data_IF_683240247732
#
_entry.id   IF_683240247732
#
_cell.length_a   1.000
_cell.length_b   1.000
_cell.length_c   1.000
_cell.angle_alpha   90.00
_cell.angle_beta   90.00
_cell.angle_gamma   90.00
#
_symmetry.space_group_name_H-M   'P 1'
#
loop_
_entity.id
_entity.type
_entity.pdbx_description
1 polymer ?
#
# COMPACT_ATOMS: atom_id res chain seq x y z
N UNK A 1 10.69 -19.92 0.89
CA UNK A 1 10.29 -18.81 0.13
C UNK A 1 8.95 -18.76 -0.63
N UNK A 2 8.41 -18.07 -0.19
CA UNK A 2 6.70 -18.05 -1.03
C UNK A 2 7.15 -16.78 -2.46
N UNK A 3 7.18 -17.33 -3.61
CA UNK A 3 7.28 -16.60 -4.29
C UNK A 3 5.89 -15.43 -4.03
N UNK A 4 5.81 -14.23 -3.35
CA UNK A 4 4.82 -13.34 -3.77
C UNK A 4 3.92 -13.30 -5.28
N UNK A 5 3.37 -14.07 -5.41
CA UNK A 5 2.45 -14.41 -6.79
C UNK A 5 1.49 -12.69 -6.91
N UNK A 6 1.81 -11.64 -8.05
CA UNK A 6 0.34 -10.66 -7.93
C UNK A 6 -0.32 -11.39 -8.83
N UNK A 7 -1.71 -10.73 -8.14
CA UNK A 7 -3.02 -11.56 -8.04
C UNK A 7 -3.31 -10.36 -9.26
N UNK A 8 -3.82 -10.75 -10.52
CA UNK A 8 -3.98 -10.14 -11.11
C UNK A 8 -5.57 -10.11 -11.03
N UNK A 9 -6.82 -9.32 -10.43
CA UNK A 9 -8.15 -9.53 -10.62
C UNK A 9 -8.71 -7.87 -10.13
N UNK A 10 -9.52 -6.90 -11.35
CA UNK A 10 -9.98 -6.07 -11.69
C UNK A 10 -11.36 -5.54 -11.05
N UNK A 11 -11.24 -5.65 -9.63
CA UNK A 11 -13.07 -5.12 -9.22
C UNK A 11 -12.72 -4.66 -7.62
N UNK A 12 -13.41 -3.92 -7.04
CA UNK A 12 -13.45 -3.65 -5.80
C UNK A 12 -13.48 -4.54 -4.40
N UNK A 13 -14.15 -5.88 -4.97
CA UNK A 13 -14.32 -7.74 -4.70
C UNK A 13 -12.63 -8.13 -4.45
N UNK A 14 -11.81 -7.82 -5.79
CA UNK A 14 -10.19 -8.37 -5.81
C UNK A 14 -9.14 -7.24 -4.44
N UNK A 15 -9.66 -6.06 -4.27
CA UNK A 15 -9.09 -5.14 -3.37
C UNK A 15 -9.03 -5.84 -1.88
N UNK A 16 -11.02 -6.04 -1.33
CA UNK A 16 -11.17 -6.35 -0.32
C UNK A 16 -10.26 -7.71 0.11
N UNK A 17 -10.32 -8.91 -0.87
CA UNK A 17 -9.95 -10.10 -1.08
C UNK A 17 -8.32 -10.16 -0.39
N UNK A 18 -7.60 -9.59 -1.72
CA UNK A 18 -6.38 -9.17 -1.20
C UNK A 18 -5.97 -8.42 0.32
N UNK A 19 -6.94 -7.79 1.29
CA UNK A 19 -7.13 -6.95 2.49
C UNK A 19 -7.08 -8.11 3.50
N UNK A 20 -8.22 -8.78 3.16
CA UNK A 20 -8.37 -9.89 3.93
C UNK A 20 -7.01 -11.34 3.78
N UNK A 21 -6.89 -11.62 3.02
CA UNK A 21 -5.58 -12.64 2.43
C UNK A 21 -4.06 -12.09 3.55
N UNK A 22 -3.85 -11.13 3.30
CA UNK A 22 -2.33 -10.26 3.74
C UNK A 22 -2.54 -9.54 5.47
N UNK A 23 -3.63 -9.49 5.94
CA UNK A 23 -4.02 -9.28 6.88
C UNK A 23 -3.16 -9.80 8.22
N UNK A 24 -3.43 -10.93 8.05
CA UNK A 24 -2.77 -11.54 9.06
C UNK A 24 -1.15 -11.87 8.80
N UNK A 25 -0.50 -11.63 7.11
CA UNK A 25 0.83 -11.97 6.74
C UNK A 25 1.22 -10.93 7.41
N UNK A 26 1.46 -9.46 7.90
CA UNK A 26 1.85 -8.60 8.94
C UNK A 26 2.22 -9.08 10.20
N UNK A 27 1.74 -10.13 10.91
CA UNK A 27 2.55 -10.84 12.37
C UNK A 27 4.02 -11.44 11.96
N UNK A 28 4.15 -11.52 10.62
CA UNK A 28 5.65 -12.27 10.77
C UNK A 28 6.65 -11.59 9.47
N UNK A 29 6.21 -10.61 8.99
CA UNK A 29 7.49 -9.81 7.93
C UNK A 29 8.27 -8.67 8.77
N UNK A 30 9.67 -8.87 9.17
CA UNK A 30 10.67 -8.50 9.61
C UNK A 30 10.90 -7.94 8.33
N UNK A 31 11.28 -6.14 8.68
CA UNK A 31 11.59 -4.95 7.57
C UNK A 31 13.22 -5.21 8.59
N UNK A 32 13.94 -5.63 7.57
CA UNK A 32 15.31 -5.26 8.01
C UNK A 32 15.91 -4.14 9.11
N UNK A 33 16.35 -4.13 9.99
CA UNK A 33 16.75 -2.33 10.55
C UNK A 33 16.20 -1.89 11.35
N UNK A 34 14.70 -2.20 11.62
CA UNK A 34 14.02 -1.79 12.88
C UNK A 34 14.01 -3.22 13.56
N UNK A 35 14.05 -2.85 15.19
CA UNK A 35 14.46 -3.48 16.16
C UNK A 35 12.48 -4.08 16.63
N UNK A 36 12.27 -5.05 15.84
CA UNK A 36 10.86 -5.42 16.39
C UNK A 36 10.13 -4.99 17.57
N UNK A 37 9.18 -4.78 17.45
CA UNK A 37 7.85 -4.66 18.30
C UNK A 37 8.24 -5.77 20.21
N UNK A 38 9.08 -6.77 19.32
CA UNK A 38 9.56 -7.68 20.36
C UNK A 38 10.51 -8.04 21.55
N UNK A 39 11.65 -6.66 20.42
CA UNK A 39 12.48 -6.32 21.52
C UNK A 39 11.97 -5.03 23.07
N UNK A 40 11.14 -4.43 22.10
CA UNK A 40 10.10 -3.50 23.18
C UNK A 40 9.38 -4.01 24.21
N UNK A 41 8.61 -4.98 23.42
CA UNK A 41 8.00 -5.87 24.25
C UNK A 41 9.33 -6.74 25.39
N UNK A 42 10.01 -7.38 25.04
CA UNK A 42 11.01 -7.94 25.32
C UNK A 42 11.49 -7.71 26.66
N UNK A 43 11.72 -5.90 26.95
CA UNK A 43 11.87 -5.11 27.80
C UNK A 43 11.32 -4.92 28.33
N UNK A 44 9.88 -4.38 28.07
CA UNK A 44 8.65 -4.25 28.86
C UNK A 44 8.66 -6.38 29.76
N UNK A 45 8.95 -7.21 29.12
CA UNK A 45 8.28 -8.47 29.37
C UNK A 45 9.34 -8.96 30.53
N UNK A 46 10.46 -8.40 30.60
CA UNK A 46 11.38 -8.52 31.46
C UNK A 46 11.18 -7.91 32.60
N UNK A 47 10.77 -6.37 32.34
CA UNK A 47 9.99 -6.00 33.33
C UNK A 47 8.60 -6.24 34.20
N UNK A 48 8.12 -6.77 33.14
CA UNK A 48 6.59 -7.31 33.49
C UNK A 48 6.08 -8.93 33.83
N UNK A 49 7.62 -9.71 33.39
CA UNK A 49 7.53 -10.94 34.42
C UNK A 49 7.64 -10.88 35.95
N UNK A 50 8.16 -10.04 36.09
CA UNK A 50 7.82 -9.43 37.76
C UNK A 50 6.28 -9.43 38.10
N UNK A 51 5.29 -9.28 37.52
CA UNK A 51 3.92 -8.52 37.48
C UNK A 51 2.84 -9.17 36.69
N UNK A 52 2.45 -10.70 36.65
CA UNK A 52 1.32 -11.28 36.76
C UNK A 52 0.56 -11.57 35.19
N UNK A 53 0.91 -13.03 34.54
CA UNK A 53 1.12 -13.69 33.62
C UNK A 53 -1.26 -13.42 32.70
N UNK A 54 -1.69 -12.74 33.28
CA UNK A 54 -3.28 -12.34 33.48
C UNK A 54 -3.21 -10.83 31.96
N UNK A 55 -2.53 -10.29 31.86
CA UNK A 55 -2.73 -8.98 30.96
C UNK A 55 -2.13 -9.50 29.83
N UNK A 56 -1.38 -10.57 29.55
CA UNK A 56 -0.23 -10.92 28.25
C UNK A 56 -1.59 -10.92 27.38
N UNK A 57 -2.17 -11.73 27.27
CA UNK A 57 -3.61 -12.36 25.95
C UNK A 57 -4.44 -10.93 25.40
N UNK A 58 -4.95 -10.58 26.07
CA UNK A 58 -5.71 -9.64 26.01
C UNK A 58 -5.39 -8.36 25.64
N UNK A 59 -4.53 -7.62 25.80
CA UNK A 59 -3.71 -6.28 25.70
C UNK A 59 -2.71 -6.18 23.84
N UNK A 60 -2.21 -7.84 24.19
CA UNK A 60 -1.36 -7.72 22.69
C UNK A 60 -2.55 -8.18 21.47
N UNK A 61 -3.93 -9.25 21.48
CA UNK A 61 -4.55 -9.21 20.80
C UNK A 61 -5.32 -7.53 20.31
N UNK A 62 -5.62 -6.58 21.27
CA UNK A 62 -5.94 -5.34 21.32
C UNK A 62 -5.00 -4.25 20.31
N UNK A 63 -3.76 -4.78 20.75
CA UNK A 63 -2.70 -3.75 20.11
C UNK A 63 -2.65 -4.34 18.22
N UNK A 64 -2.92 -5.81 18.21
CA UNK A 64 -2.58 -6.31 16.87
C UNK A 64 -3.85 -5.81 16.24
N UNK A 65 -5.23 -6.06 17.17
CA UNK A 65 -6.21 -5.49 16.08
C UNK A 65 -6.38 -4.12 15.52
N UNK A 66 -5.65 -3.15 16.77
CA UNK A 66 -5.87 -1.75 15.91
C UNK A 66 -4.77 -1.70 15.16
N UNK A 67 -3.38 -2.54 15.32
CA UNK A 67 -2.51 -2.51 13.78
C UNK A 67 -3.21 -2.75 12.65
N UNK A 68 -4.13 -3.77 12.91
CA UNK A 68 -4.62 -4.46 11.13
C UNK A 68 -5.79 -3.55 10.83
N UNK A 69 -6.42 -2.75 11.77
CA UNK A 69 -7.39 -2.16 11.93
C UNK A 69 -6.51 -0.86 10.78
N UNK A 70 -5.47 -0.13 11.28
CA UNK A 70 -5.30 0.70 11.19
C UNK A 70 -4.35 0.87 8.95
N UNK A 71 -3.74 -0.31 9.42
CA UNK A 71 -3.36 -0.85 8.10
C UNK A 71 -4.74 -1.03 6.62
N UNK A 72 -5.63 -1.70 7.29
CA UNK A 72 -6.59 -1.68 6.44
C UNK A 72 -7.07 -0.13 5.90
N UNK A 73 -7.37 0.33 6.95
CA UNK A 73 -7.62 1.95 6.75
C UNK A 73 -7.01 2.26 5.79
N UNK A 74 -6.12 2.38 5.83
CA UNK A 74 -4.43 3.46 5.56
C UNK A 74 -4.39 2.35 3.65
N UNK A 75 -4.95 1.11 3.63
CA UNK A 75 -4.57 0.64 2.39
C UNK A 75 -5.72 1.09 1.67
N UNK A 76 -6.89 0.83 2.33
CA UNK A 76 -8.49 1.49 1.24
C UNK A 76 -8.14 2.62 0.94
N UNK A 77 -7.80 3.84 2.05
CA UNK A 77 -6.97 5.37 1.42
C UNK A 77 -6.23 5.40 0.14
N UNK A 78 -5.18 4.48 0.14
CA UNK A 78 -4.57 4.48 -1.01
C UNK A 78 -5.42 3.88 -2.31
N UNK A 79 -5.92 2.77 -2.07
CA UNK A 79 -6.79 2.34 -3.12
C UNK A 79 -7.62 3.29 -3.82
N UNK A 80 -8.50 4.09 -2.70
CA UNK A 80 -9.54 5.23 -3.48
C UNK A 80 -8.96 6.47 -4.05
N UNK A 81 -7.75 6.78 -3.48
CA UNK A 81 -7.51 8.09 -3.99
C UNK A 81 -6.63 7.70 -5.44
N UNK A 82 -5.76 6.59 -5.44
CA UNK A 82 -5.66 5.89 -6.75
C UNK A 82 -6.61 5.89 -7.73
N UNK A 83 -7.53 5.24 -7.14
CA UNK A 83 -8.95 5.22 -8.71
C UNK A 83 -9.71 6.70 -8.39
N UNK A 84 -9.58 7.89 -7.28
CA UNK A 84 -9.97 9.43 -7.37
C UNK A 84 -8.76 10.16 -8.65
N UNK A 85 -7.71 9.67 -8.81
CA UNK A 85 -6.68 10.18 -10.05
C UNK A 85 -7.57 9.93 -10.94
N UNK A 86 -7.41 8.01 -11.42
CA UNK A 86 -7.81 7.57 -12.46
C UNK A 86 -9.25 7.89 -12.85
N UNK A 87 -10.00 8.08 -12.15
CA UNK A 87 -11.12 8.94 -12.26
C UNK A 87 -11.22 10.14 -13.04
N UNK A 88 -10.37 11.26 -12.35
CA UNK A 88 -9.65 11.65 -12.98
C UNK A 88 -9.45 12.02 -14.51
N UNK A 89 -8.65 11.33 -15.20
CA UNK A 89 -7.77 11.30 -15.97
C UNK A 89 -8.73 10.79 -17.09
N UNK A 90 -9.79 9.47 -17.07
CA UNK A 90 -10.51 9.37 -17.71
C UNK A 90 -12.00 10.23 -18.12
N UNK A 91 -11.96 10.82 -16.99
CA UNK A 91 -13.07 12.17 -17.51
C UNK A 91 -12.17 13.00 -18.71
N UNK A 92 -11.21 13.43 -18.69
CA UNK A 92 -10.40 13.93 -19.79
C UNK A 92 -9.76 12.82 -20.70
N UNK A 93 -10.39 11.85 -20.83
CA UNK A 93 -10.16 11.18 -21.92
C UNK A 93 -8.95 10.30 -21.86
N UNK A 94 -8.15 10.35 -21.07
CA UNK A 94 -6.73 9.36 -21.00
C UNK A 94 -6.99 8.40 -20.70
N UNK A 95 -6.13 7.25 -21.29
CA UNK A 95 -6.16 5.80 -21.00
C UNK A 95 -5.34 5.78 -20.06
N UNK A 96 -5.65 4.86 -19.22
CA UNK A 96 -4.89 4.41 -18.50
C UNK A 96 -4.90 3.18 -18.60
N UNK A 97 -3.91 1.96 -18.61
CA UNK A 97 -3.82 0.53 -18.63
C UNK A 97 -3.62 0.11 -17.57
N UNK A 98 -2.77 0.16 -16.24
CA UNK A 98 -3.35 -0.17 -14.83
C UNK A 98 -2.31 0.29 -13.69
N UNK A 99 -2.50 0.12 -12.87
CA UNK A 99 -2.10 0.78 -11.44
C UNK A 99 -1.13 -0.99 -10.64
N UNK A 100 -0.69 -0.41 -9.60
CA UNK A 100 0.25 -1.44 -8.94
C UNK A 100 0.35 -0.46 -7.40
N UNK A 101 0.08 -1.32 -6.47
CA UNK A 101 -0.03 -0.82 -5.30
C UNK A 101 0.94 -1.47 -3.94
N UNK A 102 2.05 -0.73 -3.26
CA UNK A 102 2.98 -1.56 -2.49
C UNK A 102 2.41 -0.82 -1.18
N UNK A 103 1.34 -1.72 -0.36
CA UNK A 103 0.61 -0.70 0.60
C UNK A 103 1.80 -1.00 2.06
N UNK A 104 2.78 -1.99 2.06
CA UNK A 104 3.55 -2.67 3.32
C UNK A 104 4.43 -1.63 3.39
N UNK A 105 5.13 -1.10 2.76
CA UNK A 105 6.17 0.03 2.78
C UNK A 105 5.89 1.24 3.24
N UNK A 106 6.82 1.46 4.61
CA UNK A 106 7.02 2.44 5.59
C UNK A 106 6.37 3.92 4.65
N UNK A 107 6.94 3.80 3.32
CA UNK A 107 6.31 4.66 2.68
C UNK A 107 5.43 3.96 1.81
N UNK A 108 4.19 3.66 1.48
CA UNK A 108 3.18 3.25 0.20
C UNK A 108 3.18 3.88 -0.85
N UNK A 109 3.39 2.68 -1.87
CA UNK A 109 4.11 3.43 -3.19
C UNK A 109 2.49 3.05 -3.89
N UNK A 110 2.85 3.57 -5.07
CA UNK A 110 1.82 3.67 -6.15
C UNK A 110 2.28 3.58 -7.67
N UNK A 111 2.47 2.71 -8.36
CA UNK A 111 2.99 2.73 -9.88
C UNK A 111 1.71 2.83 -10.45
N UNK A 112 1.30 4.25 -11.61
CA UNK A 112 0.50 4.01 -12.33
C UNK A 112 1.19 3.69 -13.85
N UNK A 113 0.73 3.05 -14.44
CA UNK A 113 1.18 2.29 -15.73
C UNK A 113 0.28 3.04 -16.76
N UNK A 114 1.26 3.84 -18.12
CA UNK A 114 0.97 4.85 -18.86
C UNK A 114 1.61 4.32 -20.21
N UNK A 115 0.29 4.64 -21.44
CA UNK A 115 1.18 4.37 -22.64
C UNK A 115 2.29 5.41 -22.75
N UNK A 116 3.45 5.69 -23.79
CA UNK A 116 4.67 6.02 -24.08
C UNK A 116 3.86 7.16 -24.68
N UNK A 117 2.97 7.72 -25.32
CA UNK A 117 2.89 8.95 -25.94
C UNK A 117 2.31 9.73 -24.60
N UNK A 118 1.65 9.31 -23.41
CA UNK A 118 1.39 9.81 -22.69
C UNK A 118 2.14 10.99 -21.86
N UNK A 119 3.45 10.10 -21.76
CA UNK A 119 4.69 10.29 -20.82
C UNK A 119 5.02 11.83 -21.56
N UNK A 120 4.67 12.06 -22.66
CA UNK A 120 4.99 13.11 -23.84
C UNK A 120 3.91 13.96 -23.85
N UNK A 121 2.94 14.10 -23.15
CA UNK A 121 1.74 14.81 -23.04
C UNK A 121 1.76 16.22 -21.94
N UNK A 122 1.93 16.89 -22.35
CA UNK A 122 2.11 18.08 -21.45
C UNK A 122 0.83 18.51 -20.58
N UNK A 123 -0.02 18.36 -21.01
CA UNK A 123 -1.46 18.41 -20.79
C UNK A 123 -1.84 17.38 -19.12
N UNK A 124 -1.39 15.95 -19.65
CA UNK A 124 -1.81 14.88 -19.23
C UNK A 124 -0.77 14.76 -18.45
N UNK A 125 0.44 15.50 -18.30
CA UNK A 125 1.83 15.30 -16.93
C UNK A 125 1.38 16.47 -15.98
N UNK A 126 0.67 17.22 -16.32
CA UNK A 126 0.54 18.48 -15.49
C UNK A 126 -0.78 17.93 -14.47
N UNK A 127 -1.78 17.85 -15.38
CA UNK A 127 -3.18 17.36 -14.93
C UNK A 127 -2.96 16.07 -13.64
N UNK A 128 -2.27 15.21 -14.10
CA UNK A 128 -2.20 13.75 -13.22
C UNK A 128 -0.78 14.20 -12.14
N UNK A 129 0.14 15.36 -12.45
CA UNK A 129 0.90 15.13 -11.36
C UNK A 129 0.89 16.64 -10.16
N UNK A 130 -0.26 17.34 -11.03
CA UNK A 130 -1.01 18.36 -9.94
C UNK A 130 -1.71 17.34 -9.24
N UNK A 131 -2.46 16.69 -9.57
CA UNK A 131 -3.44 15.69 -8.65
C UNK A 131 -2.92 14.74 -7.97
N UNK A 132 -1.81 13.69 -7.93
CA UNK A 132 -0.82 13.20 -7.47
C UNK A 132 -0.45 14.01 -6.37
N UNK A 133 0.21 15.82 -6.52
CA UNK A 133 0.31 16.16 -5.22
C UNK A 133 -0.87 16.30 -4.42
N UNK A 134 -1.90 16.70 -4.68
CA UNK A 134 -2.77 16.63 -3.95
C UNK A 134 -3.41 15.51 -3.03
N UNK A 135 -3.18 14.42 -3.58
CA UNK A 135 -3.97 13.52 -2.47
C UNK A 135 -2.46 12.91 -2.02
N UNK A 136 -1.42 13.39 -2.26
CA UNK A 136 -0.27 13.03 -1.20
C UNK A 136 -0.06 13.88 -0.02
N UNK A 137 -0.43 15.44 -0.61
CA UNK A 137 -0.91 16.09 0.91
C UNK A 137 -2.29 15.44 2.06
N UNK A 138 -3.28 14.98 1.01
CA UNK A 138 -3.98 14.47 2.00
C UNK A 138 -4.03 13.83 2.75
N UNK A 139 -3.60 12.46 1.85
CA UNK A 139 -2.90 10.97 2.67
C UNK A 139 -1.66 11.90 3.59
N UNK A 140 -1.04 12.53 3.73
CA UNK A 140 0.00 13.00 4.75
C UNK A 140 -0.78 14.01 5.97
N UNK A 141 -1.85 14.41 5.91
CA UNK A 141 -2.73 15.12 6.97
C UNK A 141 -3.08 14.49 7.94
N UNK A 142 -3.91 13.14 6.92
CA UNK A 142 -4.65 12.03 7.43
C UNK A 142 -3.79 10.49 8.62
N UNK A 143 -2.86 10.37 7.71
CA UNK A 143 -2.09 9.32 8.71
C UNK A 143 -0.71 9.69 8.98
N UNK A 144 -0.14 10.86 8.67
CA UNK A 144 1.08 11.57 9.00
C UNK A 144 2.37 10.63 8.41
N UNK A 145 2.07 10.55 7.00
CA UNK A 145 3.19 9.46 6.22
C UNK A 145 2.64 9.42 4.72
N UNK A 146 4.28 9.69 4.18
CA UNK A 146 4.30 10.04 2.71
C UNK A 146 3.48 8.69 2.32
N UNK A 147 2.35 8.74 0.97
CA UNK A 147 2.40 8.19 -0.19
C UNK A 147 3.02 8.77 -1.30
N UNK A 148 3.76 7.87 -1.83
CA UNK A 148 4.32 7.69 -3.23
C UNK A 148 3.20 7.23 -3.98
N UNK A 149 3.58 8.43 -5.40
CA UNK A 149 2.66 8.13 -6.12
C UNK A 149 3.45 8.33 -7.78
N UNK A 150 3.36 7.79 -8.63
CA UNK A 150 4.39 7.58 -9.72
C UNK A 150 3.83 6.68 -10.90
N UNK A 151 4.19 7.91 -12.11
CA UNK A 151 3.50 7.71 -13.50
C UNK A 151 4.69 6.72 -14.07
N UNK A 152 4.43 5.49 -14.90
CA UNK A 152 5.34 4.91 -15.46
C UNK A 152 5.10 4.21 -17.05
N UNK A 153 5.39 3.70 -17.55
CA UNK A 153 5.49 3.53 -19.15
C UNK A 153 5.26 2.07 -18.83
N UNK A 154 4.03 1.56 -19.19
CA UNK A 154 3.72 0.34 -19.19
C UNK A 154 4.39 -1.06 -19.94
N UNK A 155 4.99 -0.47 -20.76
CA UNK A 155 5.79 -1.17 -21.80
C UNK A 155 7.19 -1.66 -21.52
N UNK A 156 7.32 -0.64 -20.42
CA UNK A 156 8.85 -1.49 -19.70
C UNK A 156 8.47 -1.56 -18.25
N UNK A 157 7.30 -1.83 -18.01
CA UNK A 157 7.38 -2.67 -16.38
C UNK A 157 7.48 -4.04 -16.16
N UNK A 158 8.50 -4.44 -15.27
CA UNK A 158 8.95 -5.95 -15.58
C UNK A 158 8.31 -6.62 -14.50
N UNK A 159 6.74 -7.07 -14.44
CA UNK A 159 5.95 -7.36 -13.46
C UNK A 159 6.77 -8.72 -11.88
N UNK A 160 7.21 -9.12 -12.50
CA UNK A 160 8.16 -9.92 -11.56
C UNK A 160 8.86 -9.30 -10.95
N UNK A 161 9.84 -8.65 -11.43
CA UNK A 161 10.50 -7.17 -10.46
C UNK A 161 9.75 -6.74 -9.46
N UNK A 162 8.73 -6.36 -9.86
CA UNK A 162 8.00 -5.34 -8.95
C UNK A 162 7.32 -6.44 -8.10
N UNK A 163 7.19 -7.21 -8.22
CA UNK A 163 6.86 -8.00 -7.52
C UNK A 163 7.81 -8.65 -6.45
N UNK A 164 9.14 -8.90 -6.58
CA UNK A 164 9.96 -8.66 -6.09
C UNK A 164 10.25 -7.53 -4.95
N UNK A 165 9.82 -6.17 -5.36
CA UNK A 165 9.94 -5.14 -4.51
C UNK A 165 9.02 -4.58 -3.95
N UNK A 166 8.14 -5.51 -4.35
CA UNK A 166 6.53 -5.42 -3.04
C UNK A 166 5.55 -4.60 -3.21
N UNK A 167 5.29 -4.84 -4.51
CA UNK A 167 3.87 -4.22 -5.03
C UNK A 167 3.11 -5.59 -5.19
N UNK A 168 2.33 -6.25 -3.90
CA UNK A 168 1.08 -6.93 -3.65
C UNK A 168 -0.18 -7.19 -4.45
N UNK A 169 -0.53 -5.79 -5.13
CA UNK A 169 -1.78 -5.43 -5.64
C UNK A 169 -1.75 -5.41 -6.87
N UNK A 170 -2.46 -5.55 -8.11
CA UNK A 170 -2.38 -4.67 -9.36
C UNK A 170 -4.11 -4.71 -9.89
N UNK A 171 -4.18 -4.30 -10.21
CA UNK A 171 -5.45 -3.92 -11.25
C UNK A 171 -5.44 -3.70 -12.55
N UNK A 172 -5.47 -4.12 -13.60
CA UNK A 172 -5.82 -3.86 -15.32
C UNK A 172 -7.35 -2.83 -15.66
N UNK A 173 -6.87 -1.71 -16.39
CA UNK A 173 -7.63 -1.00 -16.62
C UNK A 173 -8.45 -0.86 -18.18
N UNK A 174 -9.64 -1.30 -18.48
CA UNK A 174 -10.37 -1.84 -19.74
C UNK A 174 -10.87 -0.58 -20.43
#
# INVERSE_FOLDING_TARGET
>A
MGLATLKKQGNTESFYKYLEENKDNFKDKKVDGYYHTDVVADAYTKGFNNGKEIAKTNVIEDYNKQFIEKFVRKSTQIYLDTHKLIDLLHKEKFKINSFYINAFSEYPKVIIAIEEELMLNDEFINLAYRKIFELQKDFKNDYNTTLEMSLSCSENLDIDLLSADGFQYQETIF
#
